data_IF_022793145363
#
_entry.id   IF_022793145363
#
_cell.length_a   1.000
_cell.length_b   1.000
_cell.length_c   1.000
_cell.angle_alpha   90.00
_cell.angle_beta   90.00
_cell.angle_gamma   90.00
#
_symmetry.space_group_name_H-M   'P 1'
#
loop_
_entity.id
_entity.type
_entity.pdbx_description
1 polymer ?
#
# COMPACT_ATOMS: atom_id res chain seq x y z
N UNK A 1 6.89 53.52 2.78
CA UNK A 1 6.35 52.41 4.29
C UNK A 1 6.39 51.27 4.50
N UNK A 2 6.96 50.24 3.65
CA UNK A 2 6.74 49.15 3.52
C UNK A 2 6.58 48.19 4.78
N UNK A 3 5.94 47.59 5.56
CA UNK A 3 6.14 46.62 7.10
C UNK A 3 6.15 45.41 5.74
N UNK A 4 7.77 44.98 5.87
CA UNK A 4 7.80 43.40 5.82
C UNK A 4 7.24 42.75 7.20
N UNK A 5 6.20 41.66 6.65
CA UNK A 5 6.15 41.14 7.73
C UNK A 5 6.73 39.88 7.51
N UNK A 6 7.43 39.84 8.33
CA UNK A 6 8.43 38.35 8.87
C UNK A 6 7.55 37.22 8.89
N UNK A 7 6.90 36.07 8.07
CA UNK A 7 6.10 34.95 8.03
C UNK A 7 7.39 33.65 8.80
N UNK A 8 6.89 34.10 10.46
CA UNK A 8 7.39 33.25 11.10
C UNK A 8 6.91 31.38 10.30
N UNK A 9 7.35 31.32 9.23
CA UNK A 9 7.72 29.68 9.30
C UNK A 9 8.17 28.78 9.14
N UNK A 10 8.30 28.41 10.83
CA UNK A 10 9.31 27.66 11.41
C UNK A 10 8.78 25.99 12.22
N UNK A 11 7.34 25.69 12.33
CA UNK A 11 7.40 24.62 13.10
C UNK A 11 6.90 23.62 11.96
N UNK A 12 6.60 23.67 10.97
CA UNK A 12 5.84 22.85 10.32
C UNK A 12 6.70 22.07 9.57
N UNK A 13 8.26 22.39 9.60
CA UNK A 13 8.89 21.58 8.65
C UNK A 13 9.57 20.21 9.76
N UNK A 14 9.96 20.77 10.96
CA UNK A 14 10.30 19.60 11.96
C UNK A 14 9.37 18.42 12.07
N UNK A 15 7.77 18.73 12.10
CA UNK A 15 7.20 16.87 12.08
C UNK A 15 6.62 16.15 11.51
N UNK A 16 7.34 17.00 9.68
CA UNK A 16 7.33 16.74 8.55
C UNK A 16 8.55 14.82 8.26
N UNK A 17 9.67 15.32 9.34
CA UNK A 17 10.72 14.53 9.87
C UNK A 17 10.86 13.20 10.54
N UNK A 18 9.74 12.96 11.21
CA UNK A 18 9.13 12.36 12.03
C UNK A 18 8.91 10.81 11.83
N UNK A 19 9.10 9.40 11.86
CA UNK A 19 8.38 8.01 11.44
C UNK A 19 6.97 8.54 12.32
N UNK A 20 5.58 8.11 11.56
CA UNK A 20 4.53 8.22 11.94
C UNK A 20 4.11 6.34 11.65
N UNK A 21 3.71 5.93 13.24
CA UNK A 21 3.09 5.00 13.42
C UNK A 21 1.87 4.53 13.13
N UNK A 22 1.47 3.68 12.87
CA UNK A 22 -0.35 3.26 12.80
C UNK A 22 -0.12 1.67 12.80
N UNK A 23 -1.29 1.32 13.19
CA UNK A 23 -1.40 -0.05 14.10
C UNK A 23 -2.96 -0.56 13.35
N UNK A 24 -3.52 -1.78 13.34
CA UNK A 24 -4.25 -2.16 13.05
C UNK A 24 -4.73 -3.19 13.74
N UNK A 25 -5.98 -3.99 14.07
CA UNK A 25 -6.24 -5.46 14.05
C UNK A 25 -7.73 -5.33 14.40
N UNK A 26 -8.49 -6.88 13.78
CA UNK A 26 -9.68 -6.66 13.96
C UNK A 26 -10.07 -8.01 12.99
N UNK A 27 -10.64 -8.69 12.38
CA UNK A 27 -11.46 -9.80 11.71
C UNK A 27 -11.14 -9.58 10.65
N UNK A 28 -11.31 -10.61 9.68
CA UNK A 28 -10.97 -11.16 8.40
C UNK A 28 -11.97 -12.33 7.81
N UNK A 29 -12.49 -11.80 6.78
CA UNK A 29 -13.14 -13.09 6.08
C UNK A 29 -13.08 -12.92 4.95
N UNK A 30 -12.55 -14.63 4.44
CA UNK A 30 -12.75 -14.83 2.42
C UNK A 30 -13.88 -15.70 2.25
N UNK A 31 -14.19 -15.86 1.36
CA UNK A 31 -15.49 -16.64 0.76
C UNK A 31 -15.18 -18.34 1.20
N UNK A 32 -14.20 -18.73 1.32
CA UNK A 32 -13.49 -19.58 1.28
C UNK A 32 -12.67 -20.43 2.48
N UNK A 33 -12.62 -19.07 3.23
CA UNK A 33 -12.10 -19.36 4.63
C UNK A 33 -12.70 -19.15 5.61
N UNK A 34 -12.66 -19.80 6.80
CA UNK A 34 -13.05 -19.02 8.05
C UNK A 34 -12.91 -18.33 8.22
N UNK A 35 -13.53 -17.32 9.51
CA UNK A 35 -13.26 -16.06 10.31
C UNK A 35 -11.79 -16.16 10.62
N UNK A 36 -11.03 -15.16 10.49
CA UNK A 36 -9.77 -14.85 11.15
C UNK A 36 -9.69 -13.73 11.66
N UNK A 37 -8.20 -13.54 12.05
CA UNK A 37 -7.72 -12.79 12.63
C UNK A 37 -7.10 -11.29 11.45
N UNK A 38 -6.80 -10.18 11.41
CA UNK A 38 -6.08 -9.42 10.68
C UNK A 38 -5.56 -8.17 11.87
N UNK A 39 -4.15 -8.40 10.93
CA UNK A 39 -3.28 -7.31 11.57
C UNK A 39 -2.35 -6.86 10.72
N UNK A 40 -2.42 -5.35 11.14
CA UNK A 40 -1.62 -4.36 10.09
C UNK A 40 -0.85 -3.11 10.75
N UNK A 41 0.25 -3.44 10.15
CA UNK A 41 1.41 -1.97 11.14
C UNK A 41 1.83 -1.25 9.65
N UNK A 42 2.18 -0.14 9.59
CA UNK A 42 2.45 0.75 8.89
C UNK A 42 3.41 1.71 9.46
N UNK A 43 5.25 1.93 9.06
CA UNK A 43 5.93 2.79 9.57
C UNK A 43 5.85 3.94 8.46
N UNK A 44 5.64 5.35 8.27
CA UNK A 44 5.56 6.14 7.14
C UNK A 44 6.30 7.44 7.53
N UNK A 45 7.56 7.42 6.54
CA UNK A 45 8.07 9.19 6.97
C UNK A 45 7.92 9.45 5.11
N UNK A 46 7.34 11.22 5.36
CA UNK A 46 7.52 11.93 4.25
C UNK A 46 8.60 13.22 4.78
N UNK A 47 9.42 13.36 3.65
CA UNK A 47 10.13 14.88 3.64
C UNK A 47 9.19 15.46 2.77
N UNK A 48 9.95 16.89 2.51
CA UNK A 48 9.62 17.29 0.99
C UNK A 48 9.82 16.97 -0.24
N UNK A 49 11.07 16.01 -0.10
CA UNK A 49 11.13 15.08 -1.48
C UNK A 49 11.37 13.96 -1.31
N UNK A 50 11.78 13.05 -0.31
CA UNK A 50 10.94 11.67 -0.24
C UNK A 50 10.02 11.14 0.71
N UNK A 51 9.90 9.81 0.05
CA UNK A 51 8.73 9.42 0.56
C UNK A 51 9.37 7.79 1.45
N UNK A 52 9.07 7.73 2.72
CA UNK A 52 9.26 5.69 3.01
C UNK A 52 8.45 5.07 3.60
N UNK A 53 7.44 4.00 3.56
CA UNK A 53 6.61 3.57 3.49
C UNK A 53 6.77 1.92 3.73
N UNK A 54 6.72 1.30 5.15
CA UNK A 54 6.68 -0.16 5.10
C UNK A 54 5.83 -0.27 5.69
N UNK A 55 5.06 -1.85 5.36
CA UNK A 55 3.71 -2.18 5.64
C UNK A 55 3.74 -3.46 5.73
N UNK A 56 3.20 -3.92 7.10
CA UNK A 56 3.21 -5.35 7.84
C UNK A 56 1.64 -5.64 7.40
N UNK A 57 1.11 -6.50 6.62
CA UNK A 57 -0.35 -7.46 7.33
C UNK A 57 -0.43 -8.62 7.02
N UNK A 58 -1.11 -8.92 7.94
CA UNK A 58 -1.17 -10.40 8.78
C UNK A 58 -2.53 -10.85 8.71
N UNK A 59 -2.95 -12.17 7.88
CA UNK A 59 -4.34 -12.52 8.20
C UNK A 59 -4.11 -14.02 8.29
N UNK A 60 -4.39 -14.49 9.51
CA UNK A 60 -4.79 -15.57 10.07
C UNK A 60 -5.80 -15.91 10.46
N UNK A 61 -6.30 -17.23 9.43
CA UNK A 61 -7.57 -18.14 9.66
C UNK A 61 -7.08 -19.71 9.85
N UNK A 62 -7.79 -20.59 10.35
CA UNK A 62 -7.75 -21.64 10.97
C UNK A 62 -6.59 -22.67 10.43
N UNK A 63 -6.83 -22.60 8.84
CA UNK A 63 -5.91 -23.71 8.05
C UNK A 63 -4.98 -22.31 7.06
N UNK A 64 -4.99 -20.96 6.97
CA UNK A 64 -4.43 -20.20 5.75
C UNK A 64 -3.74 -19.23 6.48
N UNK A 65 -2.54 -18.73 5.63
CA UNK A 65 -1.99 -17.25 6.71
C UNK A 65 -1.67 -16.92 4.92
N UNK A 66 -2.23 -15.51 5.68
CA UNK A 66 -1.43 -14.08 4.26
C UNK A 66 -0.88 -13.11 5.27
N UNK A 67 0.50 -13.32 4.47
CA UNK A 67 1.27 -12.42 5.06
C UNK A 67 2.11 -11.53 4.14
N UNK A 68 2.34 -10.19 4.40
CA UNK A 68 2.91 -9.23 3.08
C UNK A 68 3.38 -8.95 3.79
N UNK A 69 5.01 -8.18 3.47
CA UNK A 69 5.43 -7.11 4.19
C UNK A 69 6.26 -6.49 2.58
N UNK A 70 5.66 -4.91 2.72
CA UNK A 70 5.80 -3.92 1.55
C UNK A 70 6.72 -2.92 2.38
N UNK A 71 7.92 -2.66 1.12
CA UNK A 71 8.91 -1.43 1.60
C UNK A 71 8.65 -0.71 0.84
N UNK A 72 8.59 1.11 0.47
CA UNK A 72 8.31 1.67 -0.63
C UNK A 72 8.90 2.86 -0.12
N UNK A 73 9.98 3.13 -1.48
CA UNK A 73 10.98 4.32 -1.34
C UNK A 73 10.30 5.30 -2.40
N UNK A 74 10.32 6.81 -2.60
CA UNK A 74 10.03 7.68 -3.62
C UNK A 74 10.65 8.39 -3.07
N UNK A 75 11.32 9.31 -4.69
CA UNK A 75 12.13 10.44 -4.31
C UNK A 75 10.90 11.59 -5.61
N UNK A 76 10.83 12.65 -5.73
CA UNK A 76 10.80 13.69 -6.15
C UNK A 76 11.71 14.37 -7.09
N UNK A 77 11.39 14.81 -8.16
CA UNK A 77 12.56 15.44 -8.66
C UNK A 77 12.73 16.88 -8.73
N UNK A 78 13.23 17.50 -8.15
CA UNK A 78 13.20 19.29 -8.34
C UNK A 78 12.51 20.19 -9.29
N UNK A 79 13.11 19.50 -10.38
CA UNK A 79 12.56 20.15 -11.33
C UNK A 79 11.05 20.25 -11.68
N UNK A 80 9.84 18.93 -11.14
CA UNK A 80 8.92 18.59 -11.43
C UNK A 80 8.33 18.10 -10.15
N UNK A 81 7.71 18.61 -8.90
CA UNK A 81 7.69 18.53 -7.74
C UNK A 81 6.28 17.37 -7.86
N UNK A 82 5.72 17.23 -9.37
CA UNK A 82 4.56 16.35 -9.08
C UNK A 82 5.09 15.22 -9.46
N UNK A 83 6.23 15.17 -10.11
CA UNK A 83 6.65 13.60 -10.56
C UNK A 83 7.91 13.40 -9.78
N UNK A 84 7.64 11.86 -9.23
CA UNK A 84 8.75 11.16 -8.63
C UNK A 84 8.87 10.06 -9.34
N UNK A 85 10.18 9.03 -8.99
CA UNK A 85 10.83 8.05 -8.89
C UNK A 85 10.35 6.89 -7.45
N UNK A 86 10.17 5.54 -7.73
CA UNK A 86 10.06 4.83 -7.03
C UNK A 86 10.28 3.73 -6.72
N UNK A 87 10.68 3.01 -6.29
CA UNK A 87 10.98 1.06 -5.91
C UNK A 87 10.31 0.85 -4.47
N UNK A 88 9.49 -0.38 -4.67
CA UNK A 88 8.91 -0.84 -4.20
C UNK A 88 9.51 -2.54 -3.76
N UNK A 89 10.03 -3.17 -2.69
CA UNK A 89 10.34 -4.22 -2.61
C UNK A 89 9.07 -5.19 -1.48
N UNK A 90 8.47 -6.00 -1.80
CA UNK A 90 7.22 -6.68 -1.26
C UNK A 90 8.01 -8.43 -1.37
N UNK A 91 7.33 -8.55 0.06
CA UNK A 91 7.38 -10.38 0.22
C UNK A 91 6.28 -10.79 0.91
N UNK A 92 5.73 -11.58 0.11
CA UNK A 92 4.28 -12.32 -0.18
C UNK A 92 4.46 -13.69 0.17
N UNK A 93 3.54 -14.16 1.82
CA UNK A 93 3.27 -15.66 2.08
C UNK A 93 1.51 -15.73 1.80
N UNK A 94 0.85 -16.54 1.36
CA UNK A 94 -0.74 -16.69 0.51
C UNK A 94 -0.77 -17.72 0.61
N UNK A 95 -1.02 -18.26 1.56
CA UNK A 95 -1.89 -20.30 1.40
C UNK A 95 -3.25 -20.32 0.58
N UNK A 96 -3.80 -18.95 0.85
CA UNK A 96 -4.96 -18.82 -0.09
C UNK A 96 -4.62 -19.05 -1.68
N UNK A 97 -3.71 -18.42 -1.88
CA UNK A 97 -3.48 -18.29 -3.45
C UNK A 97 -2.36 -19.02 -3.64
N UNK A 98 -1.92 -20.28 -3.10
CA UNK A 98 -0.88 -21.30 -3.18
C UNK A 98 -0.12 -20.59 -3.12
N UNK A 99 0.50 -19.52 -2.79
CA UNK A 99 1.75 -19.13 -2.82
C UNK A 99 2.56 -19.06 -1.61
N UNK A 100 3.76 -20.06 -1.23
CA UNK A 100 4.52 -20.04 -0.52
C UNK A 100 5.34 -18.91 -0.42
N UNK A 101 6.11 -19.09 -1.13
CA UNK A 101 6.78 -17.14 -1.14
C UNK A 101 6.93 -16.35 -2.59
N UNK A 102 6.63 -15.26 -2.50
CA UNK A 102 6.94 -14.56 -3.51
C UNK A 102 7.66 -13.21 -3.27
N UNK A 103 8.96 -12.71 -3.78
CA UNK A 103 9.63 -11.80 -4.00
C UNK A 103 8.97 -11.08 -5.05
N UNK A 104 8.68 -10.01 -4.82
CA UNK A 104 8.69 -9.01 -5.73
C UNK A 104 8.99 -7.51 -5.70
N UNK A 105 9.80 -7.41 -6.97
CA UNK A 105 10.55 -5.49 -7.08
C UNK A 105 9.50 -4.74 -7.94
N UNK A 106 9.07 -3.74 -7.86
CA UNK A 106 8.63 -3.08 -8.94
C UNK A 106 9.69 -1.71 -8.22
N UNK A 107 9.92 -1.12 -9.86
CA UNK A 107 10.62 0.38 -9.96
C UNK A 107 9.86 0.98 -11.11
N UNK A 108 9.91 2.68 -11.25
CA UNK A 108 9.12 3.51 -11.95
C UNK A 108 9.08 4.50 -11.67
N UNK A 109 8.19 5.41 -12.62
CA UNK A 109 8.00 6.56 -12.11
C UNK A 109 6.37 7.30 -11.95
N UNK A 110 6.25 7.72 -11.00
CA UNK A 110 4.94 8.36 -10.92
C UNK A 110 4.53 10.17 -11.04
N UNK A 111 3.50 9.61 -10.80
CA UNK A 111 2.58 11.38 -11.18
C UNK A 111 1.97 11.84 -9.78
N UNK A 112 1.87 12.41 -9.47
CA UNK A 112 0.60 13.69 -8.05
C UNK A 112 -0.24 14.73 -8.84
N UNK A 113 -0.75 14.01 -9.28
CA UNK A 113 -2.16 14.56 -10.04
C UNK A 113 -3.00 15.44 -9.15
N UNK A 114 -3.33 14.89 -7.81
CA UNK A 114 -4.06 16.03 -6.67
C UNK A 114 -2.69 15.60 -5.25
N UNK A 115 -2.78 17.00 -4.51
CA UNK A 115 -1.85 16.78 -3.60
C UNK A 115 -2.67 17.71 -2.63
N UNK A 116 -3.12 17.08 -1.37
CA UNK A 116 -4.13 18.09 -0.23
C UNK A 116 -3.93 17.55 0.74
N UNK A 117 -4.47 18.55 1.85
CA UNK A 117 -4.77 17.83 3.12
C UNK A 117 -5.68 17.23 3.35
N UNK A 118 -6.74 17.30 2.21
CA UNK A 118 -7.64 16.15 2.71
C UNK A 118 -8.03 14.86 1.43
N UNK A 119 -6.44 14.83 0.86
CA UNK A 119 -6.27 13.57 -0.24
C UNK A 119 -5.41 13.75 -1.13
N UNK A 120 -5.04 12.78 -1.26
CA UNK A 120 -4.12 12.59 -2.39
C UNK A 120 -4.79 11.68 -4.07
N UNK A 121 -4.03 12.17 -5.25
CA UNK A 121 -4.35 11.18 -6.09
C UNK A 121 -2.80 10.94 -6.73
N UNK A 122 -2.86 10.14 -7.27
CA UNK A 122 -1.57 9.26 -7.99
C UNK A 122 -1.61 8.43 -8.36
N UNK A 123 -0.90 8.59 -9.68
CA UNK A 123 -0.94 7.33 -11.14
C UNK A 123 0.34 7.04 -10.63
N UNK A 124 1.03 5.63 -11.45
CA UNK A 124 2.38 4.88 -11.24
C UNK A 124 2.58 4.36 -12.54
N UNK A 125 3.66 4.59 -13.13
CA UNK A 125 3.97 3.33 -13.81
C UNK A 125 5.69 2.78 -13.95
N UNK A 126 5.81 1.75 -14.59
CA UNK A 126 6.80 1.34 -14.08
C UNK A 126 6.90 -0.33 -14.95
N UNK A 127 8.16 -0.83 -14.33
CA UNK A 127 8.48 -2.85 -14.53
C UNK A 127 8.28 -3.35 -12.94
N UNK A 128 7.70 -4.70 -12.81
CA UNK A 128 7.71 -5.29 -11.90
C UNK A 128 8.60 -6.88 -12.25
N UNK A 129 9.28 -7.02 -11.38
CA UNK A 129 9.74 -8.51 -11.33
C UNK A 129 9.62 -9.39 -10.16
N UNK A 130 9.22 -10.49 -10.41
CA UNK A 130 8.44 -11.62 -9.56
C UNK A 130 9.87 -12.47 -9.52
N UNK A 131 9.72 -12.87 -8.18
CA UNK A 131 10.46 -14.57 -8.24
C UNK A 131 9.55 -15.16 -7.19
N UNK A 132 8.66 -16.16 -7.63
CA UNK A 132 7.48 -16.93 -6.55
C UNK A 132 7.56 -18.30 -7.06
N UNK A 133 7.20 -18.99 -5.81
CA UNK A 133 6.64 -20.54 -6.35
C UNK A 133 5.33 -20.65 -6.20
N UNK A 134 4.65 -19.76 -6.96
CA UNK A 134 3.50 -20.25 -7.43
C UNK A 134 3.23 -21.27 -7.81
N UNK A 135 2.28 -21.83 -7.91
CA UNK A 135 2.05 -23.55 -8.45
C UNK A 135 3.11 -24.27 -8.12
N UNK A 136 3.91 -24.37 -7.54
CA UNK A 136 4.91 -25.60 -6.48
C UNK A 136 6.32 -25.04 -7.83
N UNK A 137 5.92 -23.97 -8.65
CA UNK A 137 7.10 -24.15 -9.61
C UNK A 137 7.69 -23.12 -9.34
N UNK A 138 9.46 -22.97 -9.28
CA UNK A 138 10.29 -21.71 -9.51
C UNK A 138 9.29 -21.05 -10.37
N UNK A 139 8.62 -19.37 -10.33
CA UNK A 139 8.28 -18.75 -11.52
C UNK A 139 9.40 -17.31 -11.63
N UNK A 140 10.27 -17.04 -12.70
CA UNK A 140 10.62 -15.84 -13.00
C UNK A 140 9.99 -14.89 -13.71
N UNK A 141 9.12 -13.76 -13.11
CA UNK A 141 7.95 -13.21 -14.32
C UNK A 141 8.88 -11.73 -14.19
N UNK A 142 8.43 -11.28 -15.41
CA UNK A 142 8.17 -9.49 -15.78
C UNK A 142 6.99 -9.20 -16.31
N UNK A 143 6.92 -7.81 -15.57
CA UNK A 143 5.54 -7.16 -15.26
C UNK A 143 5.93 -5.71 -16.47
N UNK A 144 4.98 -5.05 -17.34
CA UNK A 144 4.69 -3.78 -16.74
C UNK A 144 3.75 -3.56 -16.04
N UNK A 145 3.90 -2.29 -15.09
CA UNK A 145 2.57 -2.08 -14.09
C UNK A 145 2.37 -0.89 -13.78
N UNK A 146 1.47 -0.65 -14.14
CA UNK A 146 0.35 0.75 -13.85
C UNK A 146 -0.02 0.63 -12.95
N UNK A 147 -0.24 1.39 -11.87
CA UNK A 147 -1.03 1.59 -10.63
C UNK A 147 -1.51 2.95 -10.50
N UNK A 148 -3.01 3.06 -9.53
CA UNK A 148 -3.48 4.25 -9.61
C UNK A 148 -3.92 4.53 -7.94
N UNK A 149 -3.39 5.08 -7.23
CA UNK A 149 -3.82 5.65 -5.61
C UNK A 149 -4.27 6.87 -5.17
N UNK A 150 -5.98 6.81 -4.96
CA UNK A 150 -6.74 7.45 -4.60
C UNK A 150 -7.16 7.16 -3.05
N UNK A 151 -6.64 8.93 -2.23
CA UNK A 151 -7.25 8.73 -0.86
C UNK A 151 -7.61 10.09 -0.36
N UNK A 152 -8.98 10.13 0.41
CA UNK A 152 -9.71 11.37 0.73
C UNK A 152 -9.98 10.99 1.90
N UNK A 153 -9.95 12.46 2.75
CA UNK A 153 -10.63 12.47 4.42
C UNK A 153 -11.62 13.88 3.80
N UNK A 154 -12.71 13.15 4.51
CA UNK A 154 -14.30 13.92 4.95
C UNK A 154 -14.18 13.96 6.28
N UNK A 155 -14.08 14.91 6.76
CA UNK A 155 -14.37 15.01 8.11
C UNK A 155 -14.06 13.86 9.21
N UNK A 156 -14.64 12.88 9.66
CA UNK A 156 -14.66 11.87 10.65
C UNK A 156 -14.13 10.36 9.38
N UNK A 157 -14.44 10.51 8.45
CA UNK A 157 -14.53 9.63 7.13
C UNK A 157 -13.45 9.89 6.42
N UNK A 158 -12.98 8.68 6.27
CA UNK A 158 -11.72 8.41 4.93
C UNK A 158 -11.72 7.37 4.22
N UNK A 159 -11.47 7.60 2.89
CA UNK A 159 -11.50 6.43 1.97
C UNK A 159 -9.90 6.52 1.47
N UNK A 160 -9.85 5.17 1.13
CA UNK A 160 -8.21 5.25 0.35
C UNK A 160 -8.65 3.78 -0.78
N UNK A 161 -8.73 3.69 -1.78
CA UNK A 161 -8.32 2.86 -3.17
C UNK A 161 -6.76 2.97 -3.82
N UNK A 162 -6.23 2.16 -3.66
CA UNK A 162 -5.20 1.37 -4.50
C UNK A 162 -5.63 0.54 -5.42
N UNK A 163 -5.39 0.42 -6.62
CA UNK A 163 -5.47 -0.76 -7.76
C UNK A 163 -4.21 -0.80 -9.00
N UNK A 164 -3.51 -1.97 -8.81
CA UNK A 164 -2.30 -2.13 -9.27
C UNK A 164 -2.77 -3.05 -10.43
N UNK A 165 -2.70 -3.11 -11.44
CA UNK A 165 -2.36 -3.98 -12.91
C UNK A 165 -0.97 -4.39 -13.15
N UNK A 166 -1.29 -5.89 -13.69
CA UNK A 166 0.41 -6.10 -13.49
C UNK A 166 0.43 -7.15 -15.09
N UNK A 167 0.96 -6.21 -16.25
CA UNK A 167 0.83 -7.11 -17.55
C UNK A 167 2.12 -7.99 -17.51
N UNK A 168 1.73 -9.19 -18.14
CA UNK A 168 2.93 -10.49 -18.00
C UNK A 168 3.67 -9.69 -19.43
N UNK A 169 4.99 -9.77 -19.15
CA UNK A 169 5.58 -9.24 -20.35
C UNK A 169 6.89 -10.63 -21.00
N UNK A 170 7.16 -11.21 -19.73
CA UNK A 170 8.20 -12.52 -19.96
C UNK A 170 7.03 -13.49 -20.44
N UNK A 171 7.79 -14.64 -21.28
CA UNK A 171 6.80 -15.68 -21.59
C UNK A 171 7.33 -16.96 -20.49
N UNK A 172 6.39 -17.66 -19.83
CA UNK A 172 6.57 -18.60 -19.71
C UNK A 172 6.04 -19.75 -20.19
N UNK A 173 7.21 -21.19 -20.07
CA UNK A 173 6.95 -22.28 -21.00
C UNK A 173 5.54 -22.67 -20.99
N UNK A 174 4.80 -22.28 -19.87
CA UNK A 174 3.27 -23.41 -19.61
C UNK A 174 2.58 -22.73 -20.32
N UNK A 175 2.22 -21.45 -20.92
CA UNK A 175 1.26 -20.96 -21.01
C UNK A 175 0.23 -20.12 -20.10
N UNK A 176 1.21 -20.37 -19.14
CA UNK A 176 0.33 -19.42 -18.25
C UNK A 176 0.23 -18.39 -18.06
N UNK A 177 -0.79 -17.30 -18.11
CA UNK A 177 -0.95 -16.31 -17.86
C UNK A 177 -1.07 -15.27 -16.32
N UNK A 178 0.02 -14.85 -16.04
CA UNK A 178 0.33 -14.52 -14.57
C UNK A 178 0.12 -12.87 -14.55
N UNK A 179 -0.84 -12.03 -15.34
CA UNK A 179 -0.94 -10.83 -15.60
C UNK A 179 -2.35 -11.04 -14.46
N UNK A 180 -2.43 -9.43 -13.54
CA UNK A 180 -3.40 -9.65 -12.65
C UNK A 180 -3.80 -8.25 -12.08
N UNK A 181 -4.64 -7.98 -11.88
CA UNK A 181 -5.16 -6.63 -11.11
C UNK A 181 -5.11 -7.04 -9.35
N UNK A 182 -4.82 -6.23 -8.71
CA UNK A 182 -5.10 -6.43 -7.21
C UNK A 182 -5.54 -4.68 -6.83
N UNK A 183 -6.76 -5.10 -5.97
CA UNK A 183 -7.56 -4.31 -5.50
C UNK A 183 -7.44 -4.00 -3.94
N UNK A 184 -7.41 -2.59 -3.55
CA UNK A 184 -7.24 -2.12 -2.13
C UNK A 184 -8.48 -1.27 -2.15
N UNK A 185 -9.53 -1.68 -1.18
CA UNK A 185 -10.49 -0.85 -0.69
C UNK A 185 -10.33 -0.55 0.85
N UNK A 186 -10.55 0.73 1.44
CA UNK A 186 -10.63 1.04 2.85
C UNK A 186 -11.28 2.00 2.69
N UNK A 187 -12.39 1.79 3.84
CA UNK A 187 -13.11 3.02 4.42
C UNK A 187 -12.97 3.35 5.91
N UNK A 188 -12.44 4.17 6.74
CA UNK A 188 -11.93 4.36 8.02
C UNK A 188 -13.27 5.57 8.30
N UNK A 189 -13.72 5.21 9.46
CA UNK A 189 -14.40 6.45 10.57
C UNK A 189 -13.55 6.68 11.71
N UNK A 190 -13.02 7.39 11.91
CA UNK A 190 -12.75 7.76 12.86
C UNK A 190 -13.02 8.51 13.66
N UNK A 191 -13.39 8.20 15.47
CA UNK A 191 -14.27 8.64 16.35
C UNK A 191 -13.35 9.07 17.12
N UNK A 192 -12.04 9.12 17.23
CA UNK A 192 -10.98 10.30 17.95
C UNK A 192 -9.60 10.10 17.19
N UNK A 193 -8.68 11.43 17.72
CA UNK A 193 -7.63 11.58 17.36
C UNK A 193 -6.89 10.15 17.13
N UNK A 194 -6.57 9.33 17.32
CA UNK A 194 -6.29 7.72 17.66
C UNK A 194 -6.97 6.71 16.98
N UNK A 195 -8.10 6.96 17.88
CA UNK A 195 -8.75 5.25 17.22
C UNK A 195 -9.81 5.54 16.25
N UNK A 196 -10.22 4.83 15.31
CA UNK A 196 -10.84 4.85 14.20
C UNK A 196 -11.08 3.13 13.80
N UNK A 197 -12.41 3.09 13.07
CA UNK A 197 -12.87 1.72 12.63
C UNK A 197 -12.53 1.89 11.08
N UNK A 198 -12.34 0.54 10.77
CA UNK A 198 -11.77 0.48 9.07
C UNK A 198 -12.71 -0.60 8.80
N UNK A 199 -13.38 -0.84 7.77
CA UNK A 199 -14.18 -1.57 6.76
C UNK A 199 -13.42 -1.68 5.59
N UNK A 200 -13.27 -2.72 5.02
CA UNK A 200 -12.42 -3.13 3.42
C UNK A 200 -12.12 -3.99 3.00
N UNK A 201 -12.11 -4.10 1.99
CA UNK A 201 -11.47 -5.63 0.80
C UNK A 201 -10.21 -5.37 0.16
N UNK A 202 -9.44 -6.66 -0.07
CA UNK A 202 -8.65 -6.72 -1.31
C UNK A 202 -8.48 -7.64 -2.10
N UNK A 203 -8.61 -7.67 -3.09
CA UNK A 203 -9.02 -8.35 -3.93
C UNK A 203 -8.18 -8.95 -5.83
N UNK A 204 -7.41 -9.95 -5.56
CA UNK A 204 -6.89 -10.02 -6.61
C UNK A 204 -7.28 -11.12 -7.61
N UNK A 205 -7.78 -10.59 -8.59
CA UNK A 205 -7.96 -10.74 -10.17
C UNK A 205 -6.82 -11.43 -10.90
N UNK A 206 -6.87 -12.48 -11.19
CA UNK A 206 -5.73 -13.68 -12.28
C UNK A 206 -6.67 -14.34 -12.71
N UNK A 207 -6.16 -15.35 -13.54
CA UNK A 207 -7.01 -16.11 -14.83
C UNK A 207 -8.10 -16.89 -13.49
N UNK A 208 -7.23 -17.35 -12.34
CA UNK A 208 -8.86 -18.18 -11.50
C UNK A 208 -9.19 -16.78 -10.54
N UNK A 209 -10.62 -16.50 -11.07
CA UNK A 209 -11.22 -15.67 -9.95
C UNK A 209 -11.19 -16.15 -8.68
N UNK A 210 -10.58 -15.78 -7.56
CA UNK A 210 -10.00 -15.88 -6.41
C UNK A 210 -11.60 -15.12 -5.53
N UNK A 211 -12.32 -14.85 -4.84
CA UNK A 211 -13.20 -14.18 -4.14
C UNK A 211 -12.19 -12.98 -3.32
N UNK A 212 -12.70 -11.86 -3.09
CA UNK A 212 -12.44 -11.09 -2.29
C UNK A 212 -12.56 -11.13 -0.95
N UNK A 213 -11.30 -11.05 -0.17
CA UNK A 213 -10.73 -11.05 1.37
C UNK A 213 -11.64 -9.63 2.02
N UNK A 214 -12.78 -9.51 2.73
CA UNK A 214 -13.22 -8.59 3.53
C UNK A 214 -12.55 -8.71 4.74
N UNK A 215 -12.63 -7.08 5.28
CA UNK A 215 -11.81 -7.27 6.54
C UNK A 215 -12.95 -5.70 7.30
N UNK A 216 -12.80 -5.81 8.82
CA UNK A 216 -13.14 -4.77 9.67
C UNK A 216 -12.29 -4.92 10.98
N UNK A 217 -11.45 -3.79 11.21
CA UNK A 217 -10.66 -3.31 12.15
C UNK A 217 -10.84 -2.43 13.00
N UNK A 218 -10.09 -2.27 13.87
CA UNK A 218 -10.02 -1.24 15.06
C UNK A 218 -8.32 -0.48 14.49
N UNK A 219 -8.21 0.53 14.21
CA UNK A 219 -6.90 1.61 14.33
C UNK A 219 -6.68 2.80 15.07
N UNK A 220 -5.36 2.37 15.59
CA UNK A 220 -4.69 3.00 16.13
C UNK A 220 -3.78 3.50 15.64
N UNK A 221 -3.89 5.22 15.62
CA UNK A 221 -2.91 6.23 15.15
C UNK A 221 -1.82 6.85 15.87
N UNK A 222 -0.94 6.57 16.06
CA UNK A 222 0.16 7.03 17.03
C UNK A 222 0.53 8.61 16.16
N UNK A 223 0.36 9.65 16.45
CA UNK A 223 0.95 10.72 15.99
C UNK A 223 2.25 11.27 16.74
N UNK A 224 2.38 10.88 17.71
CA UNK A 224 3.61 10.87 18.79
C UNK A 224 4.74 10.51 17.75
N UNK A 225 5.31 11.37 17.51
CA UNK A 225 6.70 10.96 16.88
C UNK A 225 7.84 10.04 17.87
N UNK A 226 8.09 8.98 16.93
CA UNK A 226 9.43 8.31 17.42
C UNK A 226 10.58 8.72 17.13
N UNK A 227 11.06 9.88 18.01
CA UNK A 227 12.81 9.91 17.76
C UNK A 227 13.08 8.65 17.67
N UNK A 228 13.93 8.17 16.76
CA UNK A 228 14.68 6.52 16.82
C UNK A 228 16.26 7.89 16.22
#
# INVERSE_FOLDING_TARGET
MFLTSLATGNDSTKDNLKWKRYFRMGTVSSENSQLGIAGYLRLKRTTETTFKDTRLFSHLYKNNTELKLRYKSSQRFFSFRSLYSFNTLYYEKNSILGVNLRYHLNQGLGVIINESIFGNFTIEVGSAFDNSDYLNTEQKTTYARSAISFDKKFWSLSTKIEADYFYQISKINDNTNLSRLELLNELEWSFSKHLGLIAGFTWTMQNNNKPPTYFITISYKDPLSWTI
#
